data_IF_769230865432
#
_entry.id   IF_769230865432
#
_cell.length_a   1.000
_cell.length_b   1.000
_cell.length_c   1.000
_cell.angle_alpha   90.00
_cell.angle_beta   90.00
_cell.angle_gamma   90.00
#
_symmetry.space_group_name_H-M   'P 1'
#
loop_
_entity.id
_entity.type
_entity.pdbx_description
1 polymer ?
#
# COMPACT_ATOMS: atom_id res chain seq x y z
N UNK A 1 1.59 -25.79 -10.66
CA UNK A 1 0.29 -25.11 -10.10
C UNK A 1 1.63 -24.14 -9.50
N UNK A 2 1.39 -23.03 -9.96
CA UNK A 2 2.29 -21.68 -9.63
C UNK A 2 1.95 -20.78 -8.64
N UNK A 3 2.55 -21.04 -7.25
CA UNK A 3 2.16 -20.23 -6.10
C UNK A 3 3.15 -18.91 -5.41
N UNK A 4 2.35 -17.85 -5.21
CA UNK A 4 2.81 -16.92 -4.76
C UNK A 4 1.91 -16.45 -3.54
N UNK A 5 3.09 -16.11 -2.71
CA UNK A 5 3.11 -15.53 -1.43
C UNK A 5 3.44 -14.06 -0.93
N UNK A 6 1.98 -13.80 -0.87
CA UNK A 6 2.29 -12.30 -0.30
C UNK A 6 2.01 -11.98 1.36
N UNK A 7 3.33 -11.38 1.65
CA UNK A 7 3.97 -10.48 2.89
C UNK A 7 3.49 -9.84 2.92
N UNK A 8 2.31 -9.32 3.95
CA UNK A 8 1.76 -8.03 4.26
C UNK A 8 2.32 -7.14 5.70
N UNK A 9 2.05 -6.11 5.32
CA UNK A 9 3.04 -4.66 5.92
C UNK A 9 2.35 -3.34 6.52
N UNK A 10 2.08 -3.05 7.95
CA UNK A 10 1.08 -1.91 7.99
C UNK A 10 0.00 -2.56 8.93
N UNK A 11 -0.88 -1.22 9.15
CA UNK A 11 -1.06 -0.32 8.62
C UNK A 11 -0.33 0.69 8.65
N UNK A 12 0.11 1.58 7.96
CA UNK A 12 1.04 2.85 8.00
C UNK A 12 0.32 3.98 7.42
N UNK A 13 0.33 5.25 8.61
CA UNK A 13 -0.29 6.25 8.06
C UNK A 13 0.43 6.83 7.07
N UNK A 14 -0.73 7.25 5.92
CA UNK A 14 -0.10 7.91 4.66
C UNK A 14 0.78 8.82 4.57
N UNK A 15 0.73 9.74 5.64
CA UNK A 15 1.74 10.77 5.75
C UNK A 15 3.00 10.70 6.78
N UNK A 16 3.28 9.71 7.10
CA UNK A 16 4.35 8.99 7.47
C UNK A 16 5.26 8.15 6.93
N UNK A 17 4.88 7.22 5.49
CA UNK A 17 4.87 6.14 5.31
C UNK A 17 6.51 6.24 4.36
N UNK A 18 7.25 7.56 4.68
CA UNK A 18 8.54 7.63 4.32
C UNK A 18 9.70 7.28 5.56
N UNK A 19 9.43 6.87 6.74
CA UNK A 19 9.59 6.56 7.26
C UNK A 19 10.57 5.34 7.68
N UNK A 20 9.57 4.45 6.87
CA UNK A 20 9.51 2.97 6.72
C UNK A 20 10.59 2.11 5.64
N UNK A 21 11.17 1.47 5.49
CA UNK A 21 12.26 1.05 4.61
C UNK A 21 11.49 0.28 3.77
N UNK A 22 10.29 -0.51 4.04
CA UNK A 22 9.50 -1.13 3.12
C UNK A 22 8.72 -0.44 2.03
N UNK A 23 8.75 1.25 1.96
CA UNK A 23 8.15 2.22 0.97
C UNK A 23 8.75 2.08 -0.22
N UNK A 24 10.58 1.52 -0.44
CA UNK A 24 11.31 1.30 -1.52
C UNK A 24 11.09 0.12 -2.00
N UNK A 25 10.17 -1.17 -1.46
CA UNK A 25 9.91 -1.68 -2.08
C UNK A 25 8.97 -2.07 -3.35
N UNK A 26 8.38 -2.78 -3.81
CA UNK A 26 7.54 -3.22 -4.77
C UNK A 26 6.71 -4.41 -4.79
N UNK A 27 5.46 -4.30 -5.07
CA UNK A 27 4.59 -5.49 -4.74
C UNK A 27 2.65 -4.96 -5.03
N UNK A 28 1.62 -5.23 -3.97
CA UNK A 28 0.79 -4.96 -4.38
C UNK A 28 0.73 -3.69 -2.64
N UNK A 29 -0.45 -2.80 -3.32
CA UNK A 29 -0.40 -1.81 -1.74
C UNK A 29 -2.01 -1.92 -1.75
N UNK A 30 -2.58 -1.37 -0.96
CA UNK A 30 -4.14 -0.95 -0.46
C UNK A 30 -4.09 -0.38 0.03
N UNK A 31 -4.53 0.89 0.02
CA UNK A 31 -5.29 2.19 0.78
C UNK A 31 -6.69 2.37 1.50
N UNK A 32 -6.57 2.74 2.51
CA UNK A 32 -7.61 2.84 3.61
C UNK A 32 -7.95 4.11 3.80
N UNK A 33 -9.60 4.35 4.29
CA UNK A 33 -9.87 5.91 4.72
C UNK A 33 -10.12 5.22 6.42
N UNK A 34 -10.10 5.78 7.54
CA UNK A 34 -9.95 6.06 8.67
C UNK A 34 -10.98 6.90 8.78
N UNK A 35 -12.33 7.35 9.32
CA UNK A 35 -13.24 8.64 9.52
C UNK A 35 -14.12 7.84 10.23
N UNK A 36 -14.19 8.65 11.59
CA UNK A 36 -14.87 8.16 12.66
C UNK A 36 -14.28 6.53 12.89
N UNK A 37 -15.11 6.04 13.11
CA UNK A 37 -14.90 4.64 13.65
C UNK A 37 -14.75 3.61 12.77
N UNK A 38 -14.96 4.01 11.33
CA UNK A 38 -14.89 3.27 10.36
C UNK A 38 -13.39 3.16 9.30
N UNK A 39 -13.04 1.91 9.17
CA UNK A 39 -11.91 1.81 7.89
C UNK A 39 -12.93 0.95 7.00
N UNK A 40 -12.24 2.28 5.75
CA UNK A 40 -13.28 1.90 4.54
C UNK A 40 -11.58 1.32 3.27
N UNK A 41 -12.03 0.42 2.46
CA UNK A 41 -10.41 0.23 1.72
C UNK A 41 -11.11 1.66 0.61
N UNK A 42 -10.13 2.51 0.20
CA UNK A 42 -10.48 3.36 -1.30
C UNK A 42 -9.68 2.47 -2.04
N UNK A 43 -8.54 1.66 -2.46
CA UNK A 43 -8.09 1.34 -3.40
C UNK A 43 -7.04 0.17 -3.23
N UNK A 44 -7.17 -0.84 -4.17
CA UNK A 44 -5.80 -2.04 -4.18
C UNK A 44 -5.34 -1.72 -5.95
N UNK A 45 -3.85 -1.66 -5.75
CA UNK A 45 -3.04 -1.60 -6.78
C UNK A 45 -2.18 -2.22 -6.61
N UNK A 46 -1.31 -2.82 -7.88
CA UNK A 46 0.05 -3.37 -8.42
C UNK A 46 0.95 -2.31 -8.56
N UNK A 47 2.24 -2.33 -8.07
CA UNK A 47 3.61 -1.62 -8.95
C UNK A 47 4.43 -2.50 -9.20
N UNK A 48 4.98 -1.96 -9.97
CA UNK A 48 6.73 -2.64 -10.04
C UNK A 48 7.72 -1.20 -9.73
N UNK A 49 7.43 0.28 -9.39
CA UNK A 49 7.52 1.11 -9.01
C UNK A 49 8.22 0.80 -7.36
N UNK A 50 8.65 1.86 -6.84
CA UNK A 50 8.70 1.52 -5.22
C UNK A 50 7.09 2.41 -4.77
N UNK A 51 6.96 1.72 -3.57
CA UNK A 51 5.59 1.76 -3.05
C UNK A 51 5.19 3.48 -2.79
N UNK A 52 6.55 4.22 -2.55
CA UNK A 52 6.24 5.35 -1.67
C UNK A 52 6.32 6.12 -3.34
N UNK A 53 6.93 5.60 -4.84
CA UNK A 53 6.46 6.64 -5.71
C UNK A 53 5.25 6.67 -6.53
N UNK A 54 4.55 5.24 -6.10
CA UNK A 54 3.40 5.64 -6.59
C UNK A 54 1.95 5.71 -5.66
N UNK A 55 2.42 5.70 -4.16
CA UNK A 55 1.69 6.23 -3.47
C UNK A 55 1.47 7.88 -3.11
N UNK A 56 3.16 8.57 -3.82
CA UNK A 56 3.05 10.12 -3.75
C UNK A 56 2.24 10.32 -5.31
N UNK A 57 1.95 9.86 -6.14
CA UNK A 57 1.09 9.90 -7.62
C UNK A 57 -0.03 10.01 -6.99
N UNK A 58 -0.56 9.04 -6.15
CA UNK A 58 -2.09 8.66 -5.92
C UNK A 58 -2.02 10.35 -4.75
N UNK A 59 -1.59 10.68 -4.56
CA UNK A 59 -1.50 11.83 -3.01
C UNK A 59 -1.95 13.20 -4.01
N UNK A 60 -0.93 13.33 -4.54
CA UNK A 60 -1.13 14.36 -5.95
C UNK A 60 -2.31 14.15 -6.54
N UNK A 61 -3.24 13.61 -7.26
CA UNK A 61 -4.19 13.21 -7.96
C UNK A 61 -5.29 13.36 -7.26
N UNK A 62 -5.68 12.40 -6.33
CA UNK A 62 -6.65 12.30 -5.93
C UNK A 62 -7.04 11.94 -4.65
N UNK A 63 -6.30 11.41 -3.17
CA UNK A 63 -6.25 11.20 -2.12
C UNK A 63 -6.72 12.35 -1.33
N UNK A 64 -6.13 13.60 -1.69
CA UNK A 64 -6.24 14.41 -0.86
C UNK A 64 -8.11 15.30 -0.83
N UNK A 65 -8.69 14.61 -2.05
CA UNK A 65 -9.74 14.64 -1.67
C UNK A 65 -10.65 14.03 -0.15
N UNK A 66 -10.30 13.01 0.38
CA UNK A 66 -10.86 12.50 1.39
C UNK A 66 -10.52 13.00 2.76
N UNK A 67 -11.67 13.07 3.42
CA UNK A 67 -11.50 13.78 4.94
C UNK A 67 -11.18 12.69 5.57
N UNK A 68 -10.64 12.60 7.07
CA UNK A 68 -9.94 11.65 7.60
C UNK A 68 -8.71 11.15 7.26
N UNK A 69 -8.15 9.97 8.12
CA UNK A 69 -6.80 9.48 7.89
C UNK A 69 -6.48 8.44 7.14
N UNK A 70 -5.90 8.45 6.18
CA UNK A 70 -5.30 7.49 5.14
C UNK A 70 -4.06 6.67 6.04
N UNK A 71 -4.52 5.43 5.41
CA UNK A 71 -3.48 4.40 5.74
C UNK A 71 -3.40 3.26 4.64
N UNK A 72 -1.70 2.81 4.43
CA UNK A 72 -1.64 1.74 3.34
C UNK A 72 -0.94 0.34 4.30
N UNK A 73 -1.41 -0.10 3.33
CA UNK A 73 -0.66 -1.75 3.63
C UNK A 73 -0.11 -2.11 2.24
N UNK A 74 1.05 -2.74 2.67
CA UNK A 74 1.97 -2.92 1.39
C UNK A 74 2.17 -4.54 1.65
N UNK A 75 2.00 -5.35 0.26
CA UNK A 75 2.02 -6.67 -0.10
C UNK A 75 3.55 -6.77 -0.79
N UNK A 76 4.35 -7.26 -0.15
CA UNK A 76 5.47 -7.89 -1.22
C UNK A 76 5.50 -9.21 -1.73
N UNK A 77 5.41 -9.06 -2.81
CA UNK A 77 5.41 -10.62 -4.11
C UNK A 77 6.75 -11.50 -3.29
N UNK A 78 6.70 -12.63 -3.19
CA UNK A 78 7.54 -13.76 -3.06
C UNK A 78 7.05 -14.95 -4.10
N UNK A 79 7.68 -15.23 -5.03
CA UNK A 79 7.91 -16.37 -6.07
C UNK A 79 8.59 -17.16 -5.55
N UNK A 80 7.97 -18.62 -5.34
CA UNK A 80 8.44 -19.97 -4.85
C UNK A 80 8.50 -20.84 -5.99
N UNK A 81 10.04 -21.09 -6.37
CA UNK A 81 9.43 -21.50 -7.39
C UNK A 81 9.13 -23.81 -7.44
N UNK A 82 7.93 -23.59 -7.98
CA UNK A 82 7.56 -25.53 -7.45
C UNK A 82 8.75 -26.51 -7.48
N UNK A 83 8.66 -27.41 -6.53
CA UNK A 83 10.17 -27.98 -6.19
C UNK A 83 9.26 -29.37 -7.18
#
# INVERSE_FOLDING_TARGET
MEEITITWHGPYKLQNIAKYDIVHKTGIYAIYRVFGNNETLQYIGKTERSFVSRINEHAKEWLHHYRGQLYVRFGVLSFEPCK
#
